data_IF_094556767652
#
_entry.id   IF_094556767652
#
_cell.length_a   1.000
_cell.length_b   1.000
_cell.length_c   1.000
_cell.angle_alpha   90.00
_cell.angle_beta   90.00
_cell.angle_gamma   90.00
#
_symmetry.space_group_name_H-M   'P 1'
#
loop_
_entity.id
_entity.type
_entity.pdbx_description
1 polymer ?
#
# COMPACT_ATOMS: atom_id res chain seq x y z
N UNK A 1 0.60 34.15 36.97
CA UNK A 1 -0.21 35.54 36.72
C UNK A 1 -1.21 34.55 35.61
N UNK A 2 -2.53 33.97 35.76
CA UNK A 2 -3.24 33.29 35.49
C UNK A 2 -4.58 34.25 35.20
N UNK A 3 -4.31 34.56 33.79
CA UNK A 3 -4.95 35.36 33.56
C UNK A 3 -6.66 35.18 32.90
N UNK A 4 -7.05 33.78 32.62
CA UNK A 4 -8.07 32.86 32.06
C UNK A 4 -8.76 32.18 33.06
N UNK A 5 -8.86 32.32 35.04
CA UNK A 5 -9.45 31.48 35.51
C UNK A 5 -10.97 31.66 34.94
N UNK A 6 -11.31 30.67 34.76
CA UNK A 6 -13.39 30.44 34.45
C UNK A 6 -13.80 31.32 35.55
N UNK A 7 -14.30 32.15 35.67
CA UNK A 7 -15.17 33.52 36.42
C UNK A 7 -16.44 32.22 36.27
N UNK A 8 -17.00 32.21 37.45
CA UNK A 8 -18.43 31.71 37.40
C UNK A 8 -19.51 32.76 36.69
N UNK A 9 -19.96 32.21 36.28
CA UNK A 9 -20.83 33.30 34.94
C UNK A 9 -21.76 34.51 35.91
N UNK A 10 -21.45 35.38 35.98
CA UNK A 10 -22.07 36.59 36.44
C UNK A 10 -23.61 37.06 36.23
N UNK A 11 -23.66 36.70 35.00
CA UNK A 11 -25.14 36.91 34.11
C UNK A 11 -25.70 36.12 34.15
N UNK A 12 -27.19 35.40 34.58
CA UNK A 12 -28.47 34.81 34.39
C UNK A 12 -28.23 34.81 32.52
N UNK A 13 -28.46 33.46 32.68
CA UNK A 13 -28.25 32.80 31.43
C UNK A 13 -29.56 33.04 30.52
N UNK A 14 -29.82 33.50 29.33
CA UNK A 14 -31.00 34.26 28.54
C UNK A 14 -32.28 32.86 28.62
N UNK A 15 -33.43 33.13 28.57
CA UNK A 15 -33.89 32.14 28.79
C UNK A 15 -34.08 30.97 27.29
N UNK A 16 -33.34 31.40 26.57
CA UNK A 16 -33.14 30.52 25.20
C UNK A 16 -31.92 29.66 25.95
N UNK A 17 -31.54 30.44 26.25
CA UNK A 17 -29.56 29.19 26.90
C UNK A 17 -30.19 28.52 27.41
N UNK A 18 -31.05 28.66 28.67
CA UNK A 18 -31.19 27.66 29.81
C UNK A 18 -32.31 26.81 29.39
N UNK A 19 -33.10 27.00 28.18
CA UNK A 19 -33.71 25.96 27.63
C UNK A 19 -33.33 24.77 26.87
N UNK A 20 -32.37 25.90 25.95
CA UNK A 20 -31.30 24.79 24.99
C UNK A 20 -30.24 23.74 26.22
N UNK A 21 -29.83 24.26 26.79
CA UNK A 21 -29.17 23.36 28.17
C UNK A 21 -30.01 22.23 28.62
N UNK A 22 -31.45 22.06 28.64
CA UNK A 22 -32.40 21.42 29.46
C UNK A 22 -32.17 20.77 28.51
N UNK A 23 -32.51 21.06 26.93
CA UNK A 23 -32.93 19.69 25.87
C UNK A 23 -31.31 18.86 25.87
N UNK A 24 -30.12 19.26 26.32
CA UNK A 24 -28.85 19.02 26.23
C UNK A 24 -28.90 17.78 26.98
N UNK A 25 -29.59 18.05 28.40
CA UNK A 25 -29.25 17.34 29.72
C UNK A 25 -29.95 15.98 29.32
N UNK A 26 -29.36 14.85 29.12
CA UNK A 26 -29.48 13.35 28.68
C UNK A 26 -30.10 12.72 29.85
N UNK A 27 -30.33 13.72 31.33
CA UNK A 27 -31.26 12.96 32.26
C UNK A 27 -32.74 13.16 31.96
N UNK A 28 -33.21 14.52 31.12
CA UNK A 28 -34.09 14.85 31.10
C UNK A 28 -34.82 14.04 29.46
N UNK A 29 -34.10 13.55 28.99
CA UNK A 29 -34.93 12.81 27.94
C UNK A 29 -35.84 11.24 28.45
N UNK A 30 -36.48 11.31 27.36
CA UNK A 30 -37.80 9.95 27.35
C UNK A 30 -36.77 8.80 27.19
N UNK A 31 -37.70 8.01 27.24
CA UNK A 31 -36.67 6.55 27.21
C UNK A 31 -36.70 6.19 25.67
N UNK A 32 -37.74 6.65 24.88
CA UNK A 32 -37.53 6.82 23.50
C UNK A 32 -36.38 7.65 23.16
N UNK A 33 -36.36 8.69 23.63
CA UNK A 33 -34.90 9.07 22.81
C UNK A 33 -33.77 8.88 22.99
N UNK A 34 -33.53 8.40 24.61
CA UNK A 34 -32.06 7.54 24.76
C UNK A 34 -31.90 6.33 23.99
N UNK A 35 -32.63 5.76 23.56
CA UNK A 35 -32.82 4.27 22.80
C UNK A 35 -32.35 4.67 21.55
N UNK A 36 -33.30 6.03 20.93
CA UNK A 36 -32.75 6.02 19.24
C UNK A 36 -31.56 6.45 19.43
N UNK A 37 -31.43 6.86 20.69
CA UNK A 37 -29.55 8.07 20.53
C UNK A 37 -28.34 6.89 20.90
N UNK A 38 -28.60 6.37 21.74
CA UNK A 38 -27.73 4.55 21.77
C UNK A 38 -27.79 4.14 20.16
N UNK A 39 -29.01 3.54 19.85
CA UNK A 39 -29.02 2.64 18.52
C UNK A 39 -28.47 3.45 17.54
N UNK A 40 -28.72 4.92 17.22
CA UNK A 40 -27.67 5.52 16.14
C UNK A 40 -25.66 5.72 16.51
N UNK A 41 -25.75 5.78 17.47
CA UNK A 41 -24.59 5.73 18.36
C UNK A 41 -23.83 4.34 18.15
N UNK A 42 -24.50 3.26 18.23
CA UNK A 42 -24.10 1.69 17.75
C UNK A 42 -23.58 1.20 16.61
N UNK A 43 -24.82 2.56 15.89
CA UNK A 43 -24.90 1.96 14.24
C UNK A 43 -23.30 2.78 13.54
N UNK A 44 -23.25 4.09 14.09
CA UNK A 44 -21.56 4.68 13.94
C UNK A 44 -21.00 4.50 14.21
N UNK A 45 -20.69 3.77 15.46
CA UNK A 45 -19.33 2.90 15.95
C UNK A 45 -19.07 1.69 14.70
N UNK A 46 -20.28 1.20 14.68
CA UNK A 46 -20.33 -0.08 13.47
C UNK A 46 -19.91 0.37 12.28
N UNK A 47 -20.27 1.21 11.94
CA UNK A 47 -19.90 1.60 10.65
C UNK A 47 -18.36 2.25 10.51
N UNK A 48 -18.16 2.95 11.36
CA UNK A 48 -16.56 3.17 11.25
C UNK A 48 -15.93 2.30 11.96
N UNK A 49 -15.98 1.08 12.52
CA UNK A 49 -15.53 -0.29 12.20
C UNK A 49 -15.53 -1.02 11.21
N UNK A 50 -16.73 -1.04 10.57
CA UNK A 50 -16.36 -1.50 9.26
C UNK A 50 -16.01 -0.98 8.04
N UNK A 51 -15.52 0.58 8.38
CA UNK A 51 -14.90 1.04 6.98
C UNK A 51 -13.38 0.87 7.27
N UNK A 52 -12.76 0.90 8.45
CA UNK A 52 -11.61 0.45 8.75
C UNK A 52 -11.11 -1.03 8.76
N UNK A 53 -11.79 -2.06 8.87
CA UNK A 53 -11.62 -3.08 8.88
C UNK A 53 -11.54 -3.30 6.95
N UNK A 54 -12.09 -2.59 6.27
CA UNK A 54 -12.65 -2.64 4.65
C UNK A 54 -11.18 -2.15 4.31
N UNK A 55 -10.87 -0.75 5.08
CA UNK A 55 -9.60 -0.23 4.53
C UNK A 55 -8.10 -0.83 5.01
N UNK A 56 -8.41 -1.69 5.95
CA UNK A 56 -7.30 -2.58 6.24
C UNK A 56 -7.31 -3.92 5.44
N UNK A 57 -8.04 -4.27 5.27
CA UNK A 57 -8.05 -5.45 4.15
C UNK A 57 -7.67 -5.05 2.46
N UNK A 58 -8.48 -3.94 2.38
CA UNK A 58 -7.92 -3.28 0.67
C UNK A 58 -6.60 -3.18 0.44
N UNK A 59 -5.84 -2.68 1.85
CA UNK A 59 -4.23 -2.42 2.48
C UNK A 59 -3.76 -3.69 1.90
N UNK A 60 -4.11 -4.27 2.86
CA UNK A 60 -3.17 -6.33 2.84
C UNK A 60 -3.37 -6.60 1.80
N UNK A 61 -4.45 -6.74 0.91
CA UNK A 61 -4.68 -7.31 -0.27
C UNK A 61 -3.47 -6.85 -1.32
N UNK A 62 -4.02 -5.50 -1.36
CA UNK A 62 -3.16 -4.32 -2.25
C UNK A 62 -1.45 -4.68 -2.14
N UNK A 63 -1.02 -5.15 -0.85
CA UNK A 63 0.42 -4.63 -0.77
C UNK A 63 0.56 -6.21 -1.24
N UNK A 64 0.25 -7.77 -1.12
CA UNK A 64 0.28 -8.76 -1.13
C UNK A 64 0.41 -9.47 -2.77
N UNK A 65 -1.06 -8.80 -3.58
CA UNK A 65 -0.70 -8.44 -4.93
C UNK A 65 0.61 -7.97 -5.56
N UNK A 66 0.91 -6.66 -4.94
CA UNK A 66 2.08 -5.68 -4.89
C UNK A 66 3.18 -6.49 -5.39
N UNK A 67 3.44 -7.36 -3.96
CA UNK A 67 4.59 -8.03 -3.70
C UNK A 67 4.39 -9.08 -4.78
N UNK A 68 3.73 -10.09 -4.88
CA UNK A 68 3.32 -11.52 -5.46
C UNK A 68 4.13 -11.02 -7.17
N UNK A 69 3.53 -9.86 -8.03
CA UNK A 69 3.37 -9.34 -9.13
C UNK A 69 4.84 -8.94 -9.24
N UNK A 70 5.02 -8.23 -8.13
CA UNK A 70 6.69 -7.38 -8.42
C UNK A 70 7.40 -8.78 -8.26
N UNK A 71 7.48 -9.80 -7.80
CA UNK A 71 8.57 -10.67 -6.82
C UNK A 71 8.42 -11.91 -8.58
N UNK A 72 7.36 -11.89 -9.00
CA UNK A 72 7.03 -13.07 -10.33
C UNK A 72 7.32 -12.67 -11.25
N UNK A 73 7.39 -10.92 -11.32
CA UNK A 73 7.86 -10.58 -12.61
C UNK A 73 9.71 -10.56 -12.28
N UNK A 74 10.25 -9.99 -11.43
CA UNK A 74 11.87 -9.41 -11.23
C UNK A 74 12.03 -10.93 -11.44
N UNK A 75 11.70 -12.40 -11.00
CA UNK A 75 12.02 -13.53 -11.19
C UNK A 75 12.49 -14.00 -12.62
N UNK A 76 10.99 -13.66 -13.24
CA UNK A 76 10.56 -13.71 -14.73
C UNK A 76 11.94 -13.33 -15.68
N UNK A 77 11.74 -11.91 -15.58
CA UNK A 77 13.18 -11.13 -16.62
C UNK A 77 14.03 -11.78 -15.77
N UNK A 78 14.71 -11.59 -14.83
CA UNK A 78 16.18 -12.07 -13.88
C UNK A 78 16.40 -13.48 -14.69
N UNK A 79 15.27 -14.42 -14.61
CA UNK A 79 15.54 -15.73 -15.79
C UNK A 79 16.08 -15.80 -17.09
N UNK A 80 15.65 -14.73 -17.96
CA UNK A 80 15.11 -14.54 -18.83
C UNK A 80 16.75 -13.51 -19.49
N UNK A 81 16.74 -12.65 -18.77
CA UNK A 81 18.43 -11.94 -18.93
C UNK A 81 19.58 -13.34 -18.71
N UNK A 82 19.70 -13.74 -17.49
CA UNK A 82 20.37 -14.59 -17.32
C UNK A 82 20.77 -15.65 -18.38
N UNK A 83 19.72 -16.39 -18.50
CA UNK A 83 19.64 -17.22 -19.65
C UNK A 83 20.00 -16.79 -20.82
N UNK A 84 19.76 -15.72 -21.47
CA UNK A 84 20.11 -15.13 -22.44
C UNK A 84 21.62 -14.64 -22.84
N UNK A 85 21.92 -13.97 -21.95
CA UNK A 85 23.31 -13.73 -21.19
C UNK A 85 24.17 -15.13 -21.55
N UNK A 86 23.47 -16.00 -20.26
CA UNK A 86 24.52 -17.36 -20.23
C UNK A 86 24.53 -18.01 -21.52
N UNK A 87 23.45 -18.07 -22.68
CA UNK A 87 23.86 -18.89 -23.81
C UNK A 87 24.77 -17.60 -24.66
N UNK A 88 24.38 -16.49 -24.78
CA UNK A 88 26.10 -15.58 -25.33
C UNK A 88 27.19 -16.03 -25.15
N UNK A 89 27.40 -16.19 -24.04
CA UNK A 89 28.95 -16.12 -23.55
C UNK A 89 29.01 -17.60 -24.02
N UNK A 90 28.07 -18.70 -23.18
CA UNK A 90 28.69 -19.75 -23.74
C UNK A 90 28.87 -20.22 -25.34
N UNK A 91 28.18 -19.95 -26.45
CA UNK A 91 28.32 -19.62 -27.45
C UNK A 91 29.59 -18.86 -28.12
N UNK A 92 30.21 -17.73 -27.31
CA UNK A 92 31.41 -17.10 -27.40
C UNK A 92 32.54 -17.95 -26.71
N UNK A 93 32.89 -18.44 -25.65
CA UNK A 93 33.66 -19.30 -25.42
C UNK A 93 33.62 -20.93 -26.00
N UNK A 94 32.79 -21.45 -26.62
CA UNK A 94 32.46 -22.29 -27.40
C UNK A 94 33.15 -22.42 -28.90
N UNK A 95 33.00 -21.34 -29.24
CA UNK A 95 33.29 -20.78 -30.64
C UNK A 95 34.96 -20.46 -30.57
N UNK A 96 35.50 -19.57 -29.35
CA UNK A 96 36.64 -19.87 -29.01
C UNK A 96 37.97 -20.91 -28.95
N UNK A 97 36.87 -22.07 -28.39
CA UNK A 97 37.88 -23.08 -28.05
C UNK A 97 37.72 -23.84 -29.56
N UNK A 98 36.63 -23.80 -30.52
CA UNK A 98 36.67 -24.52 -31.36
C UNK A 98 37.70 -24.05 -32.26
N UNK A 99 38.08 -22.58 -32.24
CA UNK A 99 39.38 -21.79 -33.02
C UNK A 99 40.86 -22.52 -32.44
N UNK A 100 40.73 -22.20 -31.28
CA UNK A 100 41.89 -22.79 -30.27
C UNK A 100 42.36 -24.02 -30.67
N UNK A 101 40.96 -25.22 -31.02
CA UNK A 101 41.59 -26.53 -31.16
C UNK A 101 41.89 -26.71 -33.00
N UNK A 102 41.51 -25.72 -33.45
CA UNK A 102 41.91 -25.87 -35.30
C UNK A 102 41.13 -26.38 -36.21
N UNK A 103 39.99 -26.67 -35.03
CA UNK A 103 38.21 -27.47 -35.89
C UNK A 103 37.52 -26.10 -36.77
N UNK A 104 37.50 -24.80 -36.60
CA UNK A 104 37.56 -23.62 -36.85
C UNK A 104 37.86 -22.24 -37.37
N UNK A 105 38.09 -21.93 -38.61
CA UNK A 105 39.30 -20.61 -38.27
C UNK A 105 38.26 -19.39 -37.28
N UNK A 106 39.45 -18.15 -37.42
CA UNK A 106 39.42 -16.92 -37.03
C UNK A 106 38.08 -16.48 -37.70
N UNK A 107 38.38 -16.35 -38.96
CA UNK A 107 36.98 -15.12 -39.92
C UNK A 107 35.46 -15.96 -39.26
N UNK A 108 35.48 -17.35 -39.63
CA UNK A 108 34.02 -17.55 -39.72
C UNK A 108 33.80 -17.63 -37.90
N UNK A 109 34.30 -17.85 -36.82
CA UNK A 109 33.68 -17.47 -35.66
C UNK A 109 33.62 -16.17 -35.06
N UNK A 110 34.32 -15.63 -36.19
CA UNK A 110 33.98 -13.67 -35.73
C UNK A 110 32.81 -13.42 -36.89
N UNK A 111 32.50 -13.86 -37.98
CA UNK A 111 31.19 -13.82 -38.57
C UNK A 111 29.65 -14.33 -37.53
N UNK A 112 30.37 -15.45 -37.14
CA UNK A 112 28.98 -15.79 -36.33
C UNK A 112 28.80 -15.12 -34.84
N UNK A 113 29.76 -14.74 -34.52
CA UNK A 113 29.53 -13.33 -33.48
C UNK A 113 29.09 -11.87 -33.12
N UNK A 114 28.80 -11.85 -34.92
CA UNK A 114 28.68 -10.58 -34.78
C UNK A 114 30.31 -9.63 -34.95
N UNK A 115 30.85 -9.70 -34.97
CA UNK A 115 32.47 -9.08 -34.61
C UNK A 115 33.04 -9.18 -35.53
N UNK A 116 33.73 -7.74 -36.31
CA UNK A 116 34.64 -7.60 -37.27
C UNK A 116 36.13 -7.97 -36.76
N UNK A 117 36.81 -9.21 -37.42
CA UNK A 117 38.28 -8.78 -37.76
C UNK A 117 38.69 -7.94 -38.11
N UNK A 118 39.20 -7.54 -37.14
CA UNK A 118 40.90 -5.93 -37.58
C UNK A 118 41.97 -6.70 -38.13
#
# INVERSE_FOLDING_TARGET
MEFFGNKPFTQQPERAISQADQLLDYKSWSEEDRKMFSQLRMREEQALLAHDYALETARAEGIEQGLERGLERGRAEGREQGREEGIEQGLKVGLVNLVRQGLLTAEVASEQLGMTVA
#
